data_IF_795443661269
#
_entry.id   IF_795443661269
#
_cell.length_a   1.000
_cell.length_b   1.000
_cell.length_c   1.000
_cell.angle_alpha   90.00
_cell.angle_beta   90.00
_cell.angle_gamma   90.00
#
_symmetry.space_group_name_H-M   'P 1'
#
loop_
_entity.id
_entity.type
_entity.pdbx_description
1 polymer ?
#
# COMPACT_ATOMS: atom_id res chain seq x y z
N UNK A 1 32.90 -4.35 -19.35
CA UNK A 1 32.67 -4.08 -20.74
C UNK A 1 31.46 -3.70 -21.61
N UNK A 2 30.17 -4.03 -20.89
CA UNK A 2 28.70 -3.63 -21.69
C UNK A 2 28.55 -1.80 -21.32
N UNK A 3 28.40 -1.54 -20.63
CA UNK A 3 29.15 -0.02 -19.85
C UNK A 3 29.53 0.50 -20.85
N UNK A 4 31.09 0.41 -20.77
CA UNK A 4 31.84 1.27 -21.97
C UNK A 4 31.24 1.28 -23.44
N UNK A 5 30.81 -0.20 -23.96
CA UNK A 5 30.18 0.21 -25.37
C UNK A 5 28.92 0.94 -25.60
N UNK A 6 27.92 1.02 -24.47
CA UNK A 6 26.81 1.75 -24.33
C UNK A 6 27.32 3.66 -23.99
N UNK A 7 27.80 3.53 -22.98
CA UNK A 7 28.67 5.29 -23.08
C UNK A 7 29.70 5.71 -24.09
N UNK A 8 30.51 4.74 -25.12
CA UNK A 8 31.08 5.16 -26.28
C UNK A 8 29.91 5.46 -27.08
N UNK A 9 28.64 4.68 -27.69
CA UNK A 9 27.32 4.78 -28.57
C UNK A 9 26.81 6.28 -28.10
N UNK A 10 26.66 6.15 -27.05
CA UNK A 10 26.14 7.47 -26.39
C UNK A 10 26.85 8.91 -26.78
N UNK A 11 28.16 8.63 -26.45
CA UNK A 11 28.85 9.71 -27.22
C UNK A 11 29.20 9.89 -28.35
N UNK A 12 28.91 8.98 -29.41
CA UNK A 12 29.48 9.51 -30.46
C UNK A 12 28.26 9.47 -31.49
N UNK A 13 27.05 9.30 -31.06
CA UNK A 13 25.97 9.65 -31.31
C UNK A 13 25.29 11.18 -30.72
N UNK A 14 25.78 11.70 -29.97
CA UNK A 14 25.81 12.85 -29.14
C UNK A 14 23.40 13.84 -29.02
N UNK A 15 23.27 12.97 -29.71
CA UNK A 15 21.50 13.36 -29.62
C UNK A 15 21.01 12.52 -28.53
N UNK A 16 21.47 11.76 -27.66
CA UNK A 16 21.14 11.33 -26.33
C UNK A 16 21.12 11.65 -25.13
N UNK A 17 20.14 11.82 -24.32
CA UNK A 17 19.82 12.37 -23.08
C UNK A 17 19.81 11.22 -22.24
N UNK A 18 20.82 11.10 -21.17
CA UNK A 18 20.46 9.90 -20.15
C UNK A 18 20.50 10.18 -19.01
N UNK A 19 19.58 9.64 -18.86
CA UNK A 19 18.86 9.29 -17.31
C UNK A 19 19.19 8.38 -16.12
N UNK A 20 19.97 8.91 -15.17
CA UNK A 20 20.32 8.21 -14.02
C UNK A 20 19.61 8.45 -12.54
N UNK A 21 19.35 7.50 -12.48
CA UNK A 21 18.58 7.23 -11.08
C UNK A 21 19.38 7.15 -9.80
N UNK A 22 19.46 8.05 -8.93
CA UNK A 22 20.03 7.72 -7.55
C UNK A 22 21.79 7.90 -8.20
N UNK A 23 21.90 9.01 -9.01
CA UNK A 23 23.39 9.31 -9.12
C UNK A 23 24.26 9.45 -8.43
N UNK A 24 24.13 9.75 -6.87
CA UNK A 24 24.87 9.97 -5.74
C UNK A 24 26.00 8.40 -5.60
N UNK A 25 24.69 7.01 -5.95
CA UNK A 25 25.48 5.95 -5.77
C UNK A 25 27.06 5.80 -7.16
N UNK A 26 26.91 6.70 -8.12
CA UNK A 26 27.48 6.26 -8.90
C UNK A 26 28.90 7.19 -8.56
N UNK A 27 28.66 8.32 -7.48
CA UNK A 27 29.75 9.30 -7.02
C UNK A 27 30.07 8.85 -5.61
N UNK A 28 29.68 8.51 -4.85
CA UNK A 28 29.96 8.30 -3.34
C UNK A 28 30.45 6.87 -3.17
N UNK A 29 30.57 5.81 -4.12
CA UNK A 29 30.69 4.25 -4.41
C UNK A 29 31.79 4.23 -3.79
N UNK A 30 32.06 3.93 -2.15
CA UNK A 30 33.40 3.89 -1.87
C UNK A 30 33.30 2.30 -1.15
N UNK A 31 31.92 1.39 -1.63
CA UNK A 31 32.27 0.56 -0.55
C UNK A 31 31.64 -1.39 -1.47
N UNK A 32 31.54 -1.47 -2.31
CA UNK A 32 31.17 -1.94 -3.22
C UNK A 32 31.58 -2.44 -5.03
N UNK A 33 32.66 -3.79 -4.36
CA UNK A 33 34.00 -3.81 -5.95
C UNK A 33 33.32 -3.57 -7.74
N UNK A 34 31.83 -3.49 -7.85
CA UNK A 34 30.93 -3.01 -8.97
C UNK A 34 30.97 -2.03 -9.09
N UNK A 35 29.94 -0.95 -8.42
CA UNK A 35 29.76 -0.04 -8.28
C UNK A 35 31.19 0.98 -8.35
N UNK A 36 32.28 1.01 -8.20
CA UNK A 36 33.67 1.21 -7.87
C UNK A 36 33.60 1.48 -9.31
N UNK A 37 33.81 0.35 -10.34
CA UNK A 37 34.04 0.37 -11.66
C UNK A 37 33.35 0.88 -13.08
N UNK A 38 31.43 0.99 -11.92
CA UNK A 38 31.00 1.92 -13.31
C UNK A 38 31.18 3.61 -12.86
N UNK A 39 31.40 3.63 -11.44
CA UNK A 39 31.58 5.11 -10.88
C UNK A 39 33.25 5.93 -11.24
N UNK A 40 34.24 5.03 -11.73
CA UNK A 40 35.14 5.35 -11.83
C UNK A 40 35.36 5.57 -13.67
N UNK A 41 34.48 5.38 -14.41
CA UNK A 41 34.16 5.40 -16.25
C UNK A 41 33.04 6.83 -15.76
N UNK A 42 31.93 6.64 -15.25
CA UNK A 42 31.09 7.80 -15.48
C UNK A 42 31.22 8.88 -14.49
N UNK A 43 31.96 9.33 -13.45
CA UNK A 43 32.38 10.12 -12.87
C UNK A 43 33.25 11.40 -13.74
N UNK A 44 34.47 11.02 -14.60
CA UNK A 44 35.23 11.61 -15.35
C UNK A 44 34.35 12.33 -16.83
N UNK A 45 33.81 11.68 -17.26
CA UNK A 45 32.81 11.98 -18.52
C UNK A 45 31.66 13.15 -17.97
N UNK A 46 31.17 12.87 -16.80
CA UNK A 46 30.07 13.77 -16.14
C UNK A 46 31.01 14.94 -16.15
N UNK A 47 32.02 15.02 -15.17
CA UNK A 47 32.83 16.17 -15.07
C UNK A 47 33.12 16.99 -16.21
N UNK A 48 33.99 16.05 -17.30
CA UNK A 48 33.99 16.64 -18.28
C UNK A 48 32.77 17.32 -19.26
N UNK A 49 31.71 16.95 -19.19
CA UNK A 49 30.68 17.56 -19.53
C UNK A 49 30.30 16.87 -21.06
N UNK A 50 31.09 15.31 -21.18
CA UNK A 50 30.69 14.67 -22.51
C UNK A 50 29.00 13.86 -22.57
N UNK A 51 28.83 13.59 -21.51
CA UNK A 51 27.16 13.21 -21.67
C UNK A 51 26.41 14.35 -20.99
N UNK A 52 25.17 13.93 -22.38
CA UNK A 52 24.45 14.61 -21.78
C UNK A 52 23.24 14.09 -20.63
N UNK A 53 23.32 14.75 -19.03
CA UNK A 53 22.91 13.57 -18.29
C UNK A 53 21.65 14.36 -17.57
N UNK A 54 20.61 13.93 -17.17
CA UNK A 54 19.51 13.82 -15.88
C UNK A 54 19.81 13.33 -14.99
N UNK A 55 20.12 13.42 -13.64
CA UNK A 55 20.52 12.46 -12.28
C UNK A 55 19.06 13.00 -11.54
N UNK A 56 18.60 11.65 -11.03
CA UNK A 56 17.73 11.90 -9.93
C UNK A 56 18.66 11.41 -8.73
N UNK A 57 18.18 12.15 -7.42
CA UNK A 57 18.35 11.70 -6.06
C UNK A 57 17.69 12.78 -4.85
N UNK A 58 18.41 12.54 -3.90
CA UNK A 58 17.53 12.66 -2.87
C UNK A 58 18.61 13.85 -1.97
N UNK A 59 18.14 15.25 -1.67
CA UNK A 59 18.35 16.19 -1.17
C UNK A 59 19.64 16.40 0.00
N UNK A 60 19.14 15.21 0.52
CA UNK A 60 20.76 14.41 2.02
C UNK A 60 21.47 14.17 0.81
N UNK A 61 21.31 13.40 0.29
CA UNK A 61 22.56 12.83 -1.02
C UNK A 61 23.14 13.96 -1.32
N UNK A 62 22.18 14.56 -2.29
CA UNK A 62 23.35 15.12 -3.48
C UNK A 62 23.77 16.40 -2.22
N UNK A 63 23.73 16.82 -0.88
CA UNK A 63 24.76 17.87 -0.46
C UNK A 63 25.54 17.20 -0.10
N UNK A 64 25.69 15.66 -0.07
CA UNK A 64 26.66 14.91 0.91
C UNK A 64 27.62 14.31 0.01
N UNK A 65 27.24 14.30 -1.38
CA UNK A 65 28.31 13.83 -2.63
C UNK A 65 28.63 14.52 -3.75
N UNK A 66 27.13 15.38 -3.92
CA UNK A 66 27.11 16.44 -5.34
C UNK A 66 27.68 17.41 -4.93
N UNK A 67 27.21 18.50 -4.34
CA UNK A 67 27.65 19.47 -3.48
C UNK A 67 28.86 19.53 -3.25
N UNK A 68 29.31 18.54 -2.66
CA UNK A 68 30.59 18.82 -2.15
C UNK A 68 32.26 18.30 -3.14
N UNK A 69 31.87 17.78 -4.26
CA UNK A 69 32.32 17.54 -5.37
C UNK A 69 32.36 18.47 -7.03
N UNK A 70 33.39 19.67 -6.23
CA UNK A 70 33.30 20.81 -7.26
C UNK A 70 33.50 20.61 -8.71
N UNK A 71 33.95 19.24 -9.29
CA UNK A 71 33.53 19.01 -10.90
C UNK A 71 32.40 18.61 -11.00
N UNK A 72 31.45 18.01 -10.07
CA UNK A 72 30.29 17.45 -10.51
C UNK A 72 28.95 19.18 -10.18
N UNK A 73 29.16 19.74 -9.07
CA UNK A 73 28.64 20.69 -8.96
C UNK A 73 28.45 21.66 -9.63
N UNK A 74 29.94 22.08 -10.47
CA UNK A 74 29.70 22.82 -11.88
C UNK A 74 29.05 22.44 -12.74
N UNK A 75 28.70 21.69 -12.97
CA UNK A 75 27.89 20.76 -14.34
C UNK A 75 26.35 19.89 -13.80
N UNK A 76 26.22 19.98 -12.81
CA UNK A 76 24.73 19.61 -12.62
C UNK A 76 24.18 20.92 -12.32
N UNK A 77 23.08 21.67 -12.64
CA UNK A 77 22.04 22.36 -12.08
C UNK A 77 20.90 21.83 -11.58
N UNK A 78 21.19 21.88 -9.86
CA UNK A 78 19.72 21.69 -9.17
C UNK A 78 18.85 21.93 -9.28
N UNK A 79 17.38 20.59 -9.70
CA UNK A 79 16.01 21.14 -9.99
C UNK A 79 15.23 20.61 -8.53
N UNK A 80 14.74 21.85 -7.81
CA UNK A 80 14.59 20.71 -6.61
C UNK A 80 12.59 20.33 -7.10
N UNK A 81 12.54 19.41 -6.46
CA UNK A 81 10.88 18.80 -7.12
C UNK A 81 10.01 19.03 -5.68
N UNK A 82 9.63 19.82 -5.55
CA UNK A 82 8.77 19.85 -4.12
C UNK A 82 7.29 18.56 -4.01
N UNK A 83 6.88 18.52 -2.57
CA UNK A 83 6.21 17.63 -2.24
C UNK A 83 4.45 18.46 -3.21
N UNK A 84 3.87 17.80 -3.58
CA UNK A 84 2.88 18.26 -4.26
C UNK A 84 1.70 18.40 -3.36
N UNK A 85 1.01 19.61 -3.47
CA UNK A 85 -0.20 20.01 -2.76
C UNK A 85 -1.11 19.06 -2.78
N UNK A 86 -2.35 18.87 -1.99
CA UNK A 86 -3.23 17.83 -1.05
C UNK A 86 -4.17 17.42 -2.78
N UNK A 87 -4.55 19.13 -3.55
CA UNK A 87 -5.44 19.00 -4.72
C UNK A 87 -4.80 18.88 -5.73
N UNK A 88 -3.26 18.33 -6.39
CA UNK A 88 -2.16 17.75 -7.11
C UNK A 88 -2.50 16.73 -7.00
N UNK A 89 -2.22 15.92 -5.67
CA UNK A 89 -2.12 14.36 -4.92
C UNK A 89 -3.54 13.97 -5.82
N UNK A 90 -4.91 14.25 -5.34
CA UNK A 90 -6.01 13.87 -6.25
C UNK A 90 -6.18 13.81 -7.47
N UNK A 91 -5.37 14.37 -8.24
CA UNK A 91 -5.25 14.38 -9.39
C UNK A 91 -4.60 13.51 -10.16
N UNK A 92 -3.50 13.28 -9.40
CA UNK A 92 -2.56 12.19 -9.63
C UNK A 92 -3.24 10.95 -9.49
N UNK A 93 -3.88 10.87 -8.27
CA UNK A 93 -4.25 9.49 -7.97
C UNK A 93 -5.96 9.27 -9.11
N UNK A 94 -6.25 10.53 -9.92
CA UNK A 94 -7.58 10.44 -10.57
C UNK A 94 -6.86 9.78 -11.93
N UNK A 95 -5.31 9.96 -12.00
CA UNK A 95 -4.53 9.84 -13.37
C UNK A 95 -4.27 8.47 -13.45
N UNK A 96 -3.93 7.63 -12.17
CA UNK A 96 -3.54 6.43 -11.74
C UNK A 96 -4.77 5.27 -11.59
N UNK A 97 -5.97 6.01 -11.29
CA UNK A 97 -7.24 5.77 -10.86
C UNK A 97 -6.99 3.80 -11.35
N UNK A 98 -7.36 3.91 -12.81
CA UNK A 98 -7.88 3.52 -13.73
C UNK A 98 -7.22 1.92 -13.79
N UNK A 99 -5.67 2.04 -13.57
CA UNK A 99 -4.88 1.14 -13.40
C UNK A 99 -4.76 0.19 -12.21
N UNK A 100 -5.11 1.02 -11.12
CA UNK A 100 -5.24 0.35 -10.00
C UNK A 100 -6.59 -0.43 -10.07
N UNK A 101 -7.69 -0.15 -10.59
CA UNK A 101 -9.21 -0.47 -10.84
C UNK A 101 -8.84 -1.47 -11.33
N UNK A 102 -8.21 -1.59 -12.41
CA UNK A 102 -8.03 -3.09 -13.21
C UNK A 102 -6.70 -3.75 -12.75
N UNK A 103 -5.36 -3.44 -12.00
CA UNK A 103 -4.85 -4.52 -11.25
C UNK A 103 -5.70 -5.35 -10.03
N UNK A 104 -6.35 -4.58 -9.05
CA UNK A 104 -6.89 -5.37 -8.62
C UNK A 104 -8.33 -6.01 -8.55
N UNK A 105 -9.45 -5.13 -9.89
CA UNK A 105 -10.07 -5.93 -9.99
C UNK A 105 -11.50 -4.85 -9.27
N UNK A 106 -11.71 -3.79 -8.92
CA UNK A 106 -12.46 -3.09 -7.82
C UNK A 106 -12.62 -1.99 -8.61
N UNK A 107 -13.64 -0.64 -7.92
CA UNK A 107 -14.18 0.50 -8.19
C UNK A 107 -13.33 1.41 -6.97
N UNK A 108 -12.99 2.79 -7.38
CA UNK A 108 -12.73 3.46 -6.75
C UNK A 108 -13.47 4.78 -6.71
N UNK A 109 -14.11 5.00 -5.53
CA UNK A 109 -14.58 6.33 -5.37
C UNK A 109 -13.65 7.68 -5.52
N UNK A 110 -14.54 8.50 -6.08
CA UNK A 110 -13.65 10.31 -5.96
C UNK A 110 -13.01 10.52 -4.46
N UNK A 111 -14.48 9.93 -3.87
CA UNK A 111 -14.40 10.42 -2.05
C UNK A 111 -13.38 9.48 -1.79
N UNK A 112 -13.13 8.34 -1.87
CA UNK A 112 -11.95 7.60 -1.41
C UNK A 112 -10.39 8.04 -1.74
N UNK A 113 -10.17 8.52 -3.01
CA UNK A 113 -9.22 9.17 -3.89
C UNK A 113 -8.96 10.55 -2.93
N UNK A 114 -9.67 11.61 -2.86
CA UNK A 114 -9.79 12.36 -1.71
C UNK A 114 -9.21 12.13 -0.11
N UNK A 115 -10.41 11.59 0.26
CA UNK A 115 -9.77 10.51 1.63
C UNK A 115 -8.39 10.28 1.76
N UNK A 116 -8.21 9.68 0.81
CA UNK A 116 -6.57 8.93 1.12
C UNK A 116 -5.55 10.23 1.04
N UNK A 117 -5.41 10.94 -0.03
CA UNK A 117 -4.77 12.45 0.10
C UNK A 117 -5.18 13.17 1.33
N UNK A 118 -5.65 13.50 1.67
CA UNK A 118 -6.16 14.43 3.03
C UNK A 118 -5.66 13.47 4.02
N UNK A 119 -6.14 12.54 4.44
CA UNK A 119 -5.82 11.32 5.55
C UNK A 119 -4.07 10.85 5.43
N UNK A 120 -3.74 10.30 4.50
CA UNK A 120 -2.34 10.75 4.08
C UNK A 120 -1.50 11.88 5.07
N UNK A 121 -1.93 12.99 4.02
CA UNK A 121 -0.95 14.27 4.44
C UNK A 121 -1.29 14.05 5.95
N UNK A 122 -2.31 13.94 6.55
CA UNK A 122 -2.65 14.52 8.24
C UNK A 122 -2.24 13.20 8.97
N UNK A 123 -2.09 11.88 8.63
CA UNK A 123 -1.63 10.83 9.39
C UNK A 123 -0.35 10.34 9.52
N UNK A 124 0.34 10.19 7.81
CA UNK A 124 1.68 9.53 7.84
C UNK A 124 2.21 11.10 7.70
N UNK A 125 3.10 11.37 8.59
CA UNK A 125 4.29 12.03 8.81
C UNK A 125 5.94 11.29 8.12
N UNK A 126 5.82 10.49 8.15
CA UNK A 126 7.24 9.34 8.09
C UNK A 126 7.68 9.61 6.29
N UNK A 127 6.20 10.19 5.24
CA UNK A 127 6.60 9.78 4.05
C UNK A 127 5.94 10.90 3.44
N UNK A 128 6.18 11.30 2.12
CA UNK A 128 6.08 12.86 1.00
C UNK A 128 5.01 12.25 0.44
N UNK A 129 4.16 13.21 0.29
CA UNK A 129 2.69 13.06 -1.10
C UNK A 129 3.72 13.04 -1.86
N UNK A 130 3.21 12.60 -3.77
CA UNK A 130 1.62 11.25 -3.66
C UNK A 130 2.23 9.93 -2.66
N UNK A 131 3.30 9.75 -2.79
CA UNK A 131 3.23 8.31 -2.50
C UNK A 131 2.65 7.34 -1.47
N UNK A 132 2.57 8.59 -0.33
CA UNK A 132 1.93 8.05 0.88
C UNK A 132 0.37 7.69 0.37
N UNK A 133 0.03 8.53 -0.28
CA UNK A 133 -1.79 8.34 -0.57
C UNK A 133 -1.90 7.19 -1.90
N UNK A 134 -0.84 6.78 -2.44
CA UNK A 134 -0.89 5.89 -3.79
C UNK A 134 -0.61 4.47 -3.21
N UNK A 135 -0.07 4.86 -1.95
CA UNK A 135 0.35 3.40 -1.04
C UNK A 135 -0.65 3.15 -0.44
N UNK A 136 -1.90 3.80 0.14
CA UNK A 136 -3.17 3.74 0.91
C UNK A 136 -3.97 3.13 -0.38
N UNK A 137 -4.18 3.66 -1.39
CA UNK A 137 -5.25 3.22 -2.35
C UNK A 137 -4.99 1.75 -2.60
N UNK A 138 -3.25 1.54 -3.39
CA UNK A 138 -3.00 -0.02 -3.26
C UNK A 138 -3.36 -1.00 -2.33
N UNK A 139 -3.16 -0.36 -1.09
CA UNK A 139 -3.47 -1.66 0.11
C UNK A 139 -4.65 -1.50 0.34
N UNK A 140 -5.67 -0.45 -0.08
CA UNK A 140 -7.32 -0.80 0.27
C UNK A 140 -7.65 -1.53 -0.87
N UNK A 141 -7.19 -1.88 -2.21
CA UNK A 141 -7.47 -2.24 -3.29
C UNK A 141 -7.18 -3.75 -2.72
N UNK A 142 -5.84 -4.05 -2.87
CA UNK A 142 -5.54 -5.39 -2.17
C UNK A 142 -5.99 -6.35 -0.99
N UNK A 143 -6.62 -5.06 0.30
CA UNK A 143 -7.51 -5.64 0.82
C UNK A 143 -9.21 -6.05 0.77
N UNK A 144 -9.26 -5.40 -0.46
CA UNK A 144 -10.45 -5.59 -0.56
C UNK A 144 -10.90 -6.42 -1.60
N UNK A 145 -9.41 -7.06 -2.74
CA UNK A 145 -9.46 -8.25 -3.11
C UNK A 145 -9.14 -10.00 -2.55
N UNK A 146 -8.72 -9.40 -1.35
CA UNK A 146 -7.97 -10.59 -0.72
C UNK A 146 -9.29 -10.48 0.27
N UNK A 147 -10.00 -9.91 0.37
CA UNK A 147 -11.52 -10.16 1.05
C UNK A 147 -12.12 -11.02 0.75
N UNK A 148 -12.52 -10.44 -0.95
CA UNK A 148 -13.28 -10.78 -1.99
C UNK A 148 -12.54 -12.69 -2.09
N UNK A 149 -11.59 -12.82 -2.16
CA UNK A 149 -10.98 -14.16 -2.61
C UNK A 149 -11.25 -15.40 -0.91
N UNK A 150 -11.18 -14.48 -0.04
CA UNK A 150 -11.30 -15.38 1.11
C UNK A 150 -12.71 -16.11 1.48
N UNK A 151 -12.78 -16.91 1.69
CA UNK A 151 -14.30 -17.83 1.85
C UNK A 151 -14.91 -17.44 3.06
N UNK A 152 -16.15 -16.43 3.45
CA UNK A 152 -16.84 -16.30 4.51
C UNK A 152 -16.17 -17.13 5.53
N UNK A 153 -16.27 -16.81 6.77
CA UNK A 153 -16.21 -17.35 7.68
C UNK A 153 -17.17 -18.88 7.88
N UNK A 154 -18.86 -18.54 7.69
CA UNK A 154 -19.98 -19.01 7.58
C UNK A 154 -19.53 -20.66 6.65
N UNK A 155 -18.75 -20.53 5.47
CA UNK A 155 -18.20 -21.29 5.03
C UNK A 155 -17.28 -22.34 5.64
N UNK A 156 -16.28 -21.96 6.35
CA UNK A 156 -15.56 -23.01 7.23
C UNK A 156 -16.14 -23.82 8.26
N UNK A 157 -17.20 -22.89 8.52
CA UNK A 157 -18.15 -23.64 9.89
C UNK A 157 -18.74 -24.93 9.31
N UNK A 158 -18.94 -24.69 7.78
CA UNK A 158 -19.47 -25.48 7.24
C UNK A 158 -18.47 -27.05 6.61
N UNK A 159 -17.29 -26.45 6.56
CA UNK A 159 -16.97 -27.46 6.21
C UNK A 159 -15.98 -28.05 7.64
N UNK A 160 -16.19 -27.75 8.39
CA UNK A 160 -15.37 -27.79 9.88
C UNK A 160 -16.60 -29.41 10.48
N UNK A 161 -17.66 -28.29 10.36
CA UNK A 161 -19.23 -29.67 10.63
C UNK A 161 -18.93 -31.41 9.66
N UNK A 162 -18.74 -30.61 8.14
CA UNK A 162 -18.90 -32.00 7.35
C UNK A 162 -17.85 -32.85 7.88
N UNK A 163 -16.50 -32.28 8.41
CA UNK A 163 -14.94 -32.63 8.54
C UNK A 163 -15.53 -33.61 9.96
N UNK A 164 -16.29 -33.32 10.55
CA UNK A 164 -16.96 -34.16 11.96
C UNK A 164 -17.54 -35.30 11.74
N UNK A 165 -18.83 -34.97 10.91
CA UNK A 165 -19.38 -35.89 10.25
C UNK A 165 -18.79 -36.87 9.61
N UNK A 166 -18.27 -36.83 8.65
CA UNK A 166 -17.17 -37.56 8.35
C UNK A 166 -16.31 -38.39 9.69
N UNK A 167 -15.79 -38.03 10.06
CA UNK A 167 -15.13 -38.92 10.83
C UNK A 167 -15.90 -39.87 12.16
N UNK A 168 -17.34 -39.05 12.17
CA UNK A 168 -18.01 -40.14 12.77
C UNK A 168 -18.92 -41.29 12.35
N UNK A 169 -19.20 -40.99 10.49
CA UNK A 169 -19.48 -41.96 9.92
C UNK A 169 -18.45 -42.89 10.38
N UNK A 170 -17.12 -42.69 9.92
CA UNK A 170 -15.86 -43.47 9.39
C UNK A 170 -15.83 -44.42 10.99
N UNK A 171 -15.93 -43.72 12.05
CA UNK A 171 -16.08 -44.69 13.27
C UNK A 171 -17.20 -45.42 13.28
N UNK A 172 -18.54 -45.23 12.75
CA UNK A 172 -19.20 -46.06 12.66
C UNK A 172 -20.13 -47.14 11.73
N UNK A 173 -18.96 -47.03 11.23
CA UNK A 173 -18.61 -47.57 9.99
C UNK A 173 -17.71 -48.58 10.80
N UNK A 174 -16.43 -48.53 11.05
CA UNK A 174 -15.44 -49.97 11.43
C UNK A 174 -16.40 -50.34 13.12
N UNK A 175 -17.40 -49.64 13.75
CA UNK A 175 -17.94 -50.37 14.98
C UNK A 175 -19.58 -51.56 13.78
N UNK A 176 -19.25 -51.36 12.73
CA UNK A 176 -20.04 -51.69 12.10
C UNK A 176 -21.88 -51.56 12.39
N UNK A 177 -21.92 -50.32 12.81
CA UNK A 177 -23.12 -49.44 13.41
C UNK A 177 -23.71 -48.98 12.07
N UNK A 178 -24.17 -49.82 11.06
CA UNK A 178 -24.75 -49.51 9.56
C UNK A 178 -26.04 -48.60 9.62
N UNK A 179 -26.37 -48.69 10.84
CA UNK A 179 -28.02 -47.80 10.74
C UNK A 179 -27.32 -46.14 11.18
N UNK A 180 -26.77 -46.23 11.88
CA UNK A 180 -25.75 -44.92 12.46
C UNK A 180 -25.19 -44.31 11.41
N UNK A 181 -24.34 -45.09 10.42
CA UNK A 181 -23.38 -44.93 9.19
C UNK A 181 -24.43 -44.23 8.04
N UNK A 182 -25.81 -44.90 8.03
CA UNK A 182 -26.71 -44.32 7.02
C UNK A 182 -27.51 -43.14 7.44
N UNK A 183 -27.42 -42.58 8.69
CA UNK A 183 -28.16 -41.20 8.87
C UNK A 183 -27.08 -40.12 9.31
N UNK A 184 -25.64 -40.26 9.30
CA UNK A 184 -24.21 -39.56 9.28
C UNK A 184 -24.34 -39.28 7.69
N UNK A 185 -24.32 -39.87 6.99
CA UNK A 185 -24.45 -40.22 5.15
C UNK A 185 -25.37 -39.07 4.97
N UNK A 186 -26.84 -39.34 5.49
CA UNK A 186 -27.48 -38.29 4.94
C UNK A 186 -27.59 -36.51 5.56
N UNK A 187 -26.95 -36.93 6.84
CA UNK A 187 -26.67 -35.65 7.09
C UNK A 187 -25.06 -34.92 6.89
N UNK A 188 -24.49 -35.49 6.10
CA UNK A 188 -23.39 -35.26 5.41
C UNK A 188 -23.52 -34.79 3.90
N UNK A 189 -25.16 -35.39 2.94
CA UNK A 189 -25.42 -34.76 1.84
C UNK A 189 -25.99 -33.65 2.15
N UNK A 190 -26.88 -33.37 3.61
CA UNK A 190 -27.56 -32.08 3.64
C UNK A 190 -26.32 -30.80 3.75
N UNK A 191 -25.53 -31.46 4.30
CA UNK A 191 -24.71 -30.34 4.79
C UNK A 191 -23.86 -29.72 3.70
N UNK A 192 -23.44 -30.94 2.61
CA UNK A 192 -22.56 -30.44 1.42
C UNK A 192 -23.62 -29.60 0.32
N UNK A 193 -25.25 -29.95 0.23
CA UNK A 193 -26.17 -28.99 -0.13
C UNK A 193 -25.73 -27.73 0.50
N UNK A 194 -26.04 -27.22 1.73
CA UNK A 194 -26.07 -25.98 2.27
C UNK A 194 -25.05 -25.51 1.95
N UNK A 195 -24.07 -26.03 2.33
CA UNK A 195 -22.61 -25.29 1.39
C UNK A 195 -22.46 -25.19 0.38
N UNK A 196 -22.98 -25.83 -0.92
CA UNK A 196 -23.00 -25.45 -1.99
C UNK A 196 -23.38 -24.32 -2.22
N UNK A 197 -25.28 -24.24 -1.63
CA UNK A 197 -25.93 -23.16 -1.88
C UNK A 197 -25.83 -21.60 -1.23
N UNK A 198 -24.93 -21.76 -0.14
CA UNK A 198 -24.19 -20.77 0.41
C UNK A 198 -22.94 -20.56 -0.15
N UNK A 199 -22.06 -21.28 -0.83
CA UNK A 199 -21.24 -21.12 -2.01
C UNK A 199 -21.37 -20.38 -3.04
N UNK A 200 -22.51 -20.81 -3.90
CA UNK A 200 -23.28 -20.20 -4.67
C UNK A 200 -23.93 -18.93 -4.80
N UNK A 201 -24.54 -18.53 -3.74
CA UNK A 201 -25.34 -17.30 -3.36
C UNK A 201 -24.12 -16.70 -2.76
N UNK A 202 -22.97 -16.64 -2.17
CA UNK A 202 -21.77 -15.72 -2.22
C UNK A 202 -20.88 -15.48 -3.50
N UNK A 203 -21.36 -16.24 -4.11
CA UNK A 203 -20.24 -16.50 -5.68
C UNK A 203 -21.39 -15.44 -6.48
N UNK A 204 -22.56 -15.25 -6.70
CA UNK A 204 -23.37 -14.43 -7.37
C UNK A 204 -23.29 -12.89 -6.25
N UNK A 205 -23.67 -13.09 -5.29
CA UNK A 205 -23.62 -11.80 -4.55
C UNK A 205 -22.21 -10.93 -5.02
N UNK A 206 -21.30 -11.95 -4.98
CA UNK A 206 -19.68 -11.39 -5.28
C UNK A 206 -19.73 -10.77 -6.71
N UNK A 207 -20.66 -11.28 -7.43
CA UNK A 207 -20.33 -10.64 -9.33
C UNK A 207 -21.47 -9.39 -9.16
N UNK A 208 -22.21 -9.34 -8.54
CA UNK A 208 -23.56 -8.00 -8.65
C UNK A 208 -23.41 -6.60 -7.60
N UNK A 209 -22.39 -6.86 -6.98
CA UNK A 209 -21.59 -5.69 -5.62
C UNK A 209 -20.55 -5.40 -6.30
N UNK A 210 -19.79 -4.63 -6.97
CA UNK A 210 -18.88 -4.34 -7.39
C UNK A 210 -18.08 -4.13 -6.34
N UNK A 211 -16.83 -4.68 -6.13
CA UNK A 211 -15.64 -4.39 -4.76
C UNK A 211 -15.87 -2.53 -4.94
N UNK A 212 -15.99 -2.13 -4.44
CA UNK A 212 -16.03 -0.31 -4.13
C UNK A 212 -15.21 -0.01 -2.87
N UNK A 213 -13.91 0.51 -3.21
CA UNK A 213 -13.24 1.25 -2.29
C UNK A 213 -13.79 2.94 -1.98
N UNK A 214 -14.16 3.09 -1.20
CA UNK A 214 -15.13 4.05 -0.29
C UNK A 214 -13.93 4.38 0.78
N UNK A 215 -14.68 5.95 1.25
CA UNK A 215 -13.99 6.91 2.20
C UNK A 215 -13.53 5.73 3.96
N UNK A 216 -14.75 5.14 3.63
CA UNK A 216 -14.67 4.15 5.21
C UNK A 216 -13.65 3.24 4.88
N UNK A 217 -12.99 2.57 3.62
CA UNK A 217 -11.88 1.35 3.88
C UNK A 217 -10.83 2.01 3.83
N UNK A 218 -10.57 2.97 3.30
CA UNK A 218 -9.39 3.61 3.33
C UNK A 218 -8.99 4.30 4.52
N UNK A 219 -10.35 5.00 5.54
CA UNK A 219 -10.00 4.77 6.73
C UNK A 219 -9.59 3.57 7.62
N UNK A 220 -10.12 2.58 7.36
CA UNK A 220 -9.68 1.02 8.12
C UNK A 220 -8.52 0.63 7.66
N UNK A 221 -7.99 0.83 6.86
CA UNK A 221 -6.81 0.49 6.35
C UNK A 221 -5.68 1.78 7.22
N UNK A 222 -5.58 3.21 6.79
CA UNK A 222 -4.73 3.98 8.11
C UNK A 222 -4.90 3.63 9.09
N UNK A 223 -6.18 3.33 9.75
CA UNK A 223 -5.67 3.19 11.31
C UNK A 223 -5.71 1.34 11.73
N UNK A 224 -5.34 0.60 10.32
CA UNK A 224 -4.79 -0.51 10.73
C UNK A 224 -3.04 -0.27 10.56
N UNK A 225 -2.76 0.16 9.82
CA UNK A 225 -0.91 0.88 9.17
C UNK A 225 -0.49 1.64 10.16
N UNK A 226 -1.43 2.81 10.79
CA UNK A 226 -0.93 3.86 12.01
C UNK A 226 -1.21 3.42 13.51
N UNK A 227 -2.25 2.66 13.57
CA UNK A 227 -2.91 2.58 14.81
C UNK A 227 -3.50 3.22 15.40
N UNK A 228 -3.97 4.44 14.91
CA UNK A 228 -5.15 5.25 14.84
C UNK A 228 -6.13 5.17 14.93
N UNK A 229 -7.06 4.77 15.29
CA UNK A 229 -8.69 4.97 15.31
C UNK A 229 -9.17 6.09 14.68
N UNK A 230 -9.37 5.99 12.81
CA UNK A 230 -9.84 6.82 12.02
C UNK A 230 -11.25 7.30 11.65
N UNK A 231 -11.83 6.13 12.63
CA UNK A 231 -12.88 6.38 12.46
C UNK A 231 -13.52 7.47 12.94
N UNK A 232 -14.83 7.48 12.33
CA UNK A 232 -15.85 8.50 12.35
C UNK A 232 -16.79 8.21 13.95
N UNK A 233 -16.18 9.04 14.39
CA UNK A 233 -16.19 9.57 15.97
C UNK A 233 -18.00 9.21 15.82
N UNK A 234 -18.85 8.20 17.01
CA UNK A 234 -20.63 7.96 17.27
C UNK A 234 -20.53 9.43 17.53
N UNK A 235 -21.81 10.04 17.16
CA UNK A 235 -22.65 11.42 17.90
C UNK A 235 -22.25 11.00 19.46
N UNK A 236 -22.59 9.94 20.26
CA UNK A 236 -22.06 9.68 21.48
C UNK A 236 -20.38 9.76 21.61
N UNK A 237 -19.78 9.45 20.94
CA UNK A 237 -18.31 9.33 21.46
C UNK A 237 -17.81 11.05 21.08
N UNK A 238 -18.32 11.33 20.33
CA UNK A 238 -17.93 13.23 19.73
C UNK A 238 -18.68 14.12 21.11
N UNK A 239 -19.83 13.47 21.90
CA UNK A 239 -20.47 14.78 22.53
C UNK A 239 -19.47 14.15 24.10
N UNK A 240 -18.74 13.12 24.15
CA UNK A 240 -17.58 12.59 25.32
C UNK A 240 -16.79 13.58 25.42
N UNK A 241 -15.71 13.34 24.13
CA UNK A 241 -14.76 14.40 23.87
C UNK A 241 -14.93 16.01 23.71
N UNK A 242 -16.32 16.34 23.38
CA UNK A 242 -16.47 17.65 23.94
C UNK A 242 -16.81 18.12 25.71
N UNK A 243 -17.02 16.69 26.13
CA UNK A 243 -17.14 17.03 27.28
C UNK A 243 -15.94 16.59 28.18
N UNK A 244 -14.93 16.10 27.65
CA UNK A 244 -14.05 16.30 28.11
C UNK A 244 -13.17 17.26 29.02
N UNK A 245 -13.46 18.29 28.43
CA UNK A 245 -12.88 19.44 28.86
C UNK A 245 -13.20 19.91 30.68
N UNK A 246 -14.57 19.74 30.79
CA UNK A 246 -15.30 19.89 32.07
C UNK A 246 -14.98 18.32 32.89
N UNK A 247 -14.87 17.19 32.11
CA UNK A 247 -14.53 16.20 33.05
C UNK A 247 -13.00 16.06 33.83
N UNK A 248 -12.14 16.32 33.22
CA UNK A 248 -10.71 16.58 33.27
C UNK A 248 -10.97 18.08 34.47
N UNK A 249 -11.68 19.06 34.37
CA UNK A 249 -11.48 20.24 35.20
C UNK A 249 -12.19 19.90 36.26
N UNK A 250 -13.00 18.74 36.60
CA UNK A 250 -13.27 18.50 37.95
C UNK A 250 -12.48 17.50 39.02
N UNK A 251 -11.54 16.82 37.79
CA UNK A 251 -10.42 15.83 39.15
C UNK A 251 -9.18 16.84 38.96
N UNK A 252 -9.19 17.77 38.25
CA UNK A 252 -7.88 19.21 38.56
C UNK A 252 -8.61 19.81 38.76
N UNK A 253 -8.29 20.44 39.97
CA UNK A 253 -8.12 21.90 40.35
C UNK A 253 -6.99 22.55 40.34
N UNK A 254 -7.13 24.14 39.73
CA UNK A 254 -6.30 24.88 39.44
C UNK A 254 -5.30 25.17 38.29
N UNK A 255 -5.36 24.16 37.59
CA UNK A 255 -4.81 24.28 35.96
C UNK A 255 -5.66 24.54 34.90
N UNK A 256 -6.52 25.57 35.18
CA UNK A 256 -7.47 25.79 33.88
C UNK A 256 -6.60 26.06 32.63
N UNK A 257 -5.05 26.74 32.60
CA UNK A 257 -4.87 26.27 31.22
C UNK A 257 -4.14 25.58 30.37
N UNK A 258 -4.19 24.57 32.00
CA UNK A 258 -3.24 23.54 30.89
C UNK A 258 -4.40 22.32 30.71
N UNK A 259 -5.47 22.76 30.64
CA UNK A 259 -6.68 21.87 30.98
C UNK A 259 -7.48 22.42 29.57
N UNK A 260 -7.05 23.11 29.49
CA UNK A 260 -7.98 24.25 27.42
C UNK A 260 -6.32 23.37 26.44
#
# INVERSE_FOLDING_TARGET
>A
ERLKKVLKEIKTRGDIILFIDEIHTLVGAGAAEGAIDAASILKPMLARGELQTIGATTLDEYRKHIEKDAALERRFQPIQVAEPSIAHTIDILRGLRDRYEAHHRITITDEALTAAAQMADRYIQDRFLPDKAIDLIDEAGARLRIRRMTAPPDLREFDEKIAGVRLEKEAAIDAQDFERAARLRDDEKKLLHQRSEKEDAWKMGDNDTGAEVDEETIAEVLSSATGIPVFKLTEEESSRLLKMEDEIGKRYIGQHDAVR
#
